data_IF_220755753736
#
_entry.id   IF_220755753736
#
_cell.length_a   1.000
_cell.length_b   1.000
_cell.length_c   1.000
_cell.angle_alpha   90.00
_cell.angle_beta   90.00
_cell.angle_gamma   90.00
#
_symmetry.space_group_name_H-M   'P 1'
#
loop_
_entity.id
_entity.type
_entity.pdbx_description
1 polymer ?
#
# COMPACT_ATOMS: atom_id res chain seq x y z
N UNK A 1 10.27 -3.94 -18.64
CA UNK A 1 10.28 -4.53 -17.62
C UNK A 1 9.00 -4.91 -16.99
N UNK A 2 7.76 -5.62 -17.05
CA UNK A 2 6.69 -5.87 -16.25
C UNK A 2 7.33 -6.95 -15.08
N UNK A 3 6.61 -5.86 -13.76
CA UNK A 3 6.86 -6.61 -12.47
C UNK A 3 5.07 -7.02 -11.74
N UNK A 4 5.29 -8.20 -11.40
CA UNK A 4 4.04 -8.75 -10.51
C UNK A 4 4.08 -9.01 -9.32
N UNK A 5 3.42 -8.23 -9.02
CA UNK A 5 3.38 -8.45 -7.09
C UNK A 5 1.94 -9.38 -7.24
N UNK A 6 2.75 -10.58 -6.07
CA UNK A 6 1.49 -11.62 -5.72
C UNK A 6 1.18 -11.27 -4.09
N UNK A 7 -0.22 -11.48 -3.61
CA UNK A 7 -0.30 -11.22 -2.48
C UNK A 7 -0.39 -9.77 -1.79
N UNK A 8 -1.21 -9.94 -0.48
CA UNK A 8 -1.83 -8.68 0.09
C UNK A 8 -0.99 -8.34 1.36
N UNK A 9 0.14 -8.86 1.78
CA UNK A 9 0.67 -8.49 3.32
C UNK A 9 1.58 -7.29 3.04
N UNK A 10 2.14 -6.66 4.44
CA UNK A 10 2.91 -5.78 4.18
C UNK A 10 3.98 -5.44 3.04
N UNK A 11 4.73 -6.53 2.86
CA UNK A 11 5.86 -7.03 2.02
C UNK A 11 5.32 -6.57 0.60
N UNK A 12 3.77 -6.72 -0.13
CA UNK A 12 3.57 -6.38 -0.99
C UNK A 12 4.02 -4.67 -1.08
N UNK A 13 3.39 -3.76 -0.30
CA UNK A 13 3.69 -2.45 0.12
C UNK A 13 4.50 -2.07 -0.32
N UNK A 14 5.78 -2.78 -0.09
CA UNK A 14 7.04 -2.21 0.04
C UNK A 14 7.41 -2.47 -0.90
N UNK A 15 7.02 -3.62 -2.06
CA UNK A 15 7.31 -3.80 -3.15
C UNK A 15 6.88 -3.00 -4.27
N UNK A 16 5.58 -2.76 -3.98
CA UNK A 16 4.88 -2.17 -4.99
C UNK A 16 5.40 -0.26 -4.85
N UNK A 17 5.73 -0.21 -3.52
CA UNK A 17 6.13 1.42 -3.69
C UNK A 17 7.19 1.46 -4.14
N UNK A 18 8.59 0.84 -3.55
CA UNK A 18 10.11 0.64 -4.68
C UNK A 18 9.98 0.47 -6.29
N UNK A 19 8.45 -0.08 -6.52
CA UNK A 19 8.36 -0.43 -8.39
C UNK A 19 7.97 1.05 -8.83
N UNK A 20 7.03 1.75 -7.96
CA UNK A 20 6.53 2.93 -8.47
C UNK A 20 7.43 4.30 -8.70
N UNK A 21 8.71 4.25 -7.30
CA UNK A 21 9.71 5.19 -7.32
C UNK A 21 10.55 4.58 -8.84
N UNK A 22 11.05 3.48 -9.05
CA UNK A 22 11.42 3.54 -10.49
C UNK A 22 10.27 3.45 -11.37
N UNK A 23 9.37 4.34 -11.64
CA UNK A 23 8.34 4.47 -12.23
C UNK A 23 8.34 2.87 -13.53
N UNK A 24 7.92 1.71 -13.11
CA UNK A 24 7.94 0.67 -13.22
C UNK A 24 6.03 0.21 -13.07
N UNK A 25 5.83 -0.34 -14.49
CA UNK A 25 4.15 -0.83 -14.70
C UNK A 25 3.98 -2.18 -13.85
N UNK A 26 3.69 -2.26 -13.24
CA UNK A 26 3.05 -2.94 -11.94
C UNK A 26 1.81 -3.70 -11.80
N UNK A 27 1.73 -4.93 -11.86
CA UNK A 27 0.61 -5.62 -11.90
C UNK A 27 0.34 -6.09 -10.50
N UNK A 28 -0.76 -6.07 -9.36
CA UNK A 28 -0.93 -6.77 -8.41
C UNK A 28 -2.10 -7.80 -8.41
N UNK A 29 -1.63 -9.09 -8.43
CA UNK A 29 -3.14 -10.25 -7.85
C UNK A 29 -2.89 -10.27 -6.43
N UNK A 30 -4.02 -10.34 -5.80
CA UNK A 30 -4.51 -11.21 -4.75
C UNK A 30 -5.46 -11.66 -4.67
N UNK A 31 -5.55 -13.33 -3.70
CA UNK A 31 -6.56 -14.35 -4.07
C UNK A 31 -7.89 -13.50 -3.56
N UNK A 32 -8.29 -12.56 -2.57
CA UNK A 32 -9.37 -11.70 -1.72
C UNK A 32 -9.15 -10.73 -2.28
N UNK A 33 -10.21 -9.98 -1.78
CA UNK A 33 -10.93 -8.61 -2.20
C UNK A 33 -10.31 -7.90 -0.85
N UNK A 34 -10.09 -8.50 0.49
CA UNK A 34 -9.05 -8.09 1.25
C UNK A 34 -7.76 -7.71 0.98
N UNK A 35 -7.65 -6.75 1.24
CA UNK A 35 -6.25 -6.23 1.61
C UNK A 35 -5.42 -7.08 3.06
N UNK A 36 -5.13 -8.06 2.65
CA UNK A 36 -4.64 -9.25 4.16
C UNK A 36 -3.47 -8.34 5.23
N UNK A 37 -2.88 -7.20 4.88
CA UNK A 37 -2.43 -6.72 6.07
C UNK A 37 -3.41 -6.75 6.81
N UNK A 38 -2.65 -7.24 7.90
CA UNK A 38 -3.23 -7.06 9.38
C UNK A 38 -3.28 -5.58 10.54
N UNK A 39 -4.20 -5.45 10.44
CA UNK A 39 -4.68 -3.70 11.49
C UNK A 39 -3.62 -3.56 11.98
N UNK A 40 -3.01 -2.32 10.86
CA UNK A 40 -1.71 -2.16 11.81
C UNK A 40 -1.98 -0.30 12.25
N UNK A 41 -1.04 -0.13 13.12
CA UNK A 41 -0.89 1.27 13.49
C UNK A 41 -1.19 2.30 11.92
N UNK A 42 -1.21 3.37 12.03
CA UNK A 42 -0.78 4.53 10.49
C UNK A 42 0.50 4.52 10.99
N UNK A 43 1.13 4.72 11.85
CA UNK A 43 2.62 4.92 12.09
C UNK A 43 3.61 3.43 11.54
N UNK A 44 3.05 3.07 11.86
CA UNK A 44 3.61 1.15 11.19
C UNK A 44 3.15 1.00 9.83
N UNK A 45 2.42 1.72 9.51
CA UNK A 45 2.10 1.13 8.02
C UNK A 45 2.73 2.48 6.67
N UNK A 46 2.84 3.83 7.55
CA UNK A 46 3.74 5.06 6.92
C UNK A 46 4.97 4.42 6.40
N UNK A 47 5.58 4.94 5.16
CA UNK A 47 6.76 5.32 4.55
C UNK A 47 6.98 6.85 4.91
N UNK A 48 8.37 6.90 5.07
CA UNK A 48 8.95 7.61 5.26
C UNK A 48 8.52 8.88 4.53
N UNK A 49 8.48 8.67 3.16
CA UNK A 49 8.32 9.73 2.38
C UNK A 49 6.65 9.74 1.85
N UNK A 50 6.13 8.91 2.64
CA UNK A 50 5.00 9.43 2.68
C UNK A 50 3.59 8.69 3.57
N UNK A 51 3.12 9.79 4.35
CA UNK A 51 2.44 9.54 5.75
C UNK A 51 1.11 9.79 5.80
N UNK A 52 0.18 8.20 6.00
CA UNK A 52 -0.98 8.44 6.16
C UNK A 52 -1.56 9.62 6.37
N UNK A 53 -2.61 10.64 5.79
CA UNK A 53 -3.44 11.83 5.92
C UNK A 53 -3.78 11.85 7.86
N UNK A 54 -4.15 13.08 8.33
CA UNK A 54 -4.46 13.19 9.50
C UNK A 54 -5.38 12.84 10.46
N UNK A 55 -6.69 12.71 9.29
CA UNK A 55 -8.21 12.12 9.36
C UNK A 55 -8.38 10.79 9.57
N UNK A 56 -7.25 9.66 9.22
CA UNK A 56 -7.12 8.49 9.21
C UNK A 56 -7.12 7.91 10.64
N UNK A 57 -7.56 6.57 11.28
CA UNK A 57 -7.64 6.44 12.20
C UNK A 57 -6.72 5.71 12.58
N UNK A 58 -5.81 6.28 14.63
CA UNK A 58 -4.91 5.52 14.49
C UNK A 58 -4.52 4.05 14.16
N UNK A 59 -4.93 3.10 14.63
CA UNK A 59 -5.25 1.56 13.83
C UNK A 59 -6.43 1.57 12.90
N UNK A 60 -5.57 1.30 11.55
CA UNK A 60 -6.22 1.36 10.56
C UNK A 60 -7.21 -0.22 9.94
N UNK A 61 -8.26 -0.43 10.07
CA UNK A 61 -9.39 -1.65 9.34
C UNK A 61 -9.27 -1.02 8.19
N UNK A 62 -9.05 -2.71 7.50
CA UNK A 62 -8.47 -3.25 6.19
C UNK A 62 -9.47 -1.99 4.91
N UNK A 63 -10.22 -1.71 5.04
CA UNK A 63 -11.02 -0.54 4.38
C UNK A 63 -9.80 1.05 4.08
N UNK A 64 -9.36 1.43 5.30
CA UNK A 64 -8.65 2.75 5.14
C UNK A 64 -7.31 2.52 4.72
N UNK A 65 -6.63 0.84 4.77
CA UNK A 65 -5.10 0.25 4.37
C UNK A 65 -5.49 0.61 2.95
N UNK A 66 -6.24 -0.34 2.67
CA UNK A 66 -6.83 -0.04 0.81
C UNK A 66 -6.87 1.69 0.08
N UNK A 67 -7.73 2.40 0.69
CA UNK A 67 -7.93 3.86 0.60
C UNK A 67 -6.45 4.59 0.52
N UNK A 68 -5.66 4.04 1.55
CA UNK A 68 -3.99 4.55 1.65
C UNK A 68 -3.39 4.11 0.58
N UNK A 69 -3.51 2.90 0.12
CA UNK A 69 -2.98 2.31 -1.31
C UNK A 69 -3.12 3.06 -2.08
N UNK A 70 -4.22 3.55 -2.49
CA UNK A 70 -4.61 4.05 -3.84
C UNK A 70 -4.16 5.75 -3.86
N UNK A 71 -4.13 6.11 -2.86
CA UNK A 71 -3.74 7.85 -2.24
C UNK A 71 -2.31 7.75 -2.63
N UNK A 72 -1.39 6.58 -2.41
CA UNK A 72 -0.14 5.99 -2.57
C UNK A 72 0.17 6.14 -4.19
N UNK A 73 -0.71 5.65 -4.81
CA UNK A 73 -0.61 5.40 -6.38
C UNK A 73 -0.91 6.23 -6.66
N UNK A 74 -1.73 7.50 -6.77
CA UNK A 74 -2.33 8.17 -7.27
C UNK A 74 -1.49 9.82 -6.54
N UNK A 75 -0.22 9.63 -5.75
CA UNK A 75 0.56 10.80 -4.97
C UNK A 75 1.90 10.51 -5.74
N UNK A 76 2.24 9.56 -6.30
CA UNK A 76 3.52 8.89 -6.92
C UNK A 76 3.74 9.63 -8.44
N UNK A 77 2.88 10.11 -8.89
CA UNK A 77 3.13 11.18 -10.29
C UNK A 77 3.34 12.55 -10.31
#
# INVERSE_FOLDING_TARGET
MLKCVIGAGAARLAANKQCLDQQLNVVCFEKTNDIGVMKSSRDMLSFSDFVPPDYFPIFMPNKYVFNYFELMQTNSI
#
